data_IF_936704598703
#
_entry.id   IF_936704598703
#
_cell.length_a   1.000
_cell.length_b   1.000
_cell.length_c   1.000
_cell.angle_alpha   90.00
_cell.angle_beta   90.00
_cell.angle_gamma   90.00
#
_symmetry.space_group_name_H-M   'P 1'
#
loop_
_entity.id
_entity.type
_entity.pdbx_description
1 polymer ?
#
# COMPACT_ATOMS: atom_id res chain seq x y z
N UNK A 1 14.28 29.51 -12.04
CA UNK A 1 13.94 28.56 -12.06
C UNK A 1 14.29 27.48 -10.09
N UNK A 2 13.32 27.56 -9.48
CA UNK A 2 13.42 26.98 -8.21
C UNK A 2 14.22 25.87 -8.14
N UNK A 3 15.23 25.40 -7.04
CA UNK A 3 16.33 24.06 -7.57
C UNK A 3 15.40 23.36 -6.24
N UNK A 4 14.75 22.09 -6.95
CA UNK A 4 13.66 21.25 -6.06
C UNK A 4 14.78 20.16 -5.38
N UNK A 5 15.18 20.20 -4.27
CA UNK A 5 16.21 19.45 -3.41
C UNK A 5 15.78 18.29 -4.01
N UNK A 6 16.62 17.24 -3.74
CA UNK A 6 16.33 15.55 -4.05
C UNK A 6 15.50 15.10 -2.75
N UNK A 7 16.02 15.67 -1.80
CA UNK A 7 15.87 15.46 -0.53
C UNK A 7 14.01 16.02 -0.47
N UNK A 8 13.72 17.00 -0.53
CA UNK A 8 12.59 17.27 -1.05
C UNK A 8 11.97 16.00 -1.72
N UNK A 9 12.08 15.48 -2.92
CA UNK A 9 11.47 14.29 -3.70
C UNK A 9 11.16 12.98 -2.73
N UNK A 10 12.34 12.87 -1.69
CA UNK A 10 12.25 11.70 -0.48
C UNK A 10 11.51 12.40 0.40
N UNK A 11 10.60 11.93 0.17
CA UNK A 11 9.18 12.22 1.67
C UNK A 11 9.49 11.10 2.06
N UNK A 12 10.47 10.65 3.26
CA UNK A 12 10.36 9.69 4.00
C UNK A 12 11.35 9.98 4.78
N UNK A 13 10.80 10.69 5.86
CA UNK A 13 12.07 10.95 7.55
C UNK A 13 11.94 9.35 7.88
N UNK A 14 13.76 9.10 7.88
CA UNK A 14 14.02 8.02 8.92
C UNK A 14 13.25 8.19 10.20
N UNK A 15 12.46 7.53 10.75
CA UNK A 15 11.54 7.71 11.94
C UNK A 15 9.63 8.13 11.53
N UNK A 16 9.51 8.30 10.44
CA UNK A 16 8.12 8.07 10.57
C UNK A 16 7.18 6.94 10.55
N UNK A 17 6.96 6.57 11.46
CA UNK A 17 5.58 5.26 11.78
C UNK A 17 4.26 5.72 11.29
N UNK A 18 4.10 5.22 10.15
CA UNK A 18 3.22 4.78 9.13
C UNK A 18 2.19 4.23 9.83
N UNK A 19 0.96 4.70 10.00
CA UNK A 19 -0.40 3.95 10.57
C UNK A 19 -0.85 4.31 11.71
N UNK A 20 -1.32 3.45 12.64
CA UNK A 20 -1.78 4.13 13.42
C UNK A 20 -1.43 3.10 15.37
N UNK A 21 -1.16 3.84 16.19
CA UNK A 21 -1.24 3.28 17.38
C UNK A 21 -1.87 3.23 18.19
N UNK A 22 -2.36 2.04 18.96
CA UNK A 22 -3.24 2.08 19.89
C UNK A 22 -2.59 2.24 21.17
N UNK A 23 -3.66 2.89 22.02
CA UNK A 23 -3.02 2.86 23.87
C UNK A 23 -2.98 1.44 24.18
N UNK A 24 -2.26 1.56 25.52
CA UNK A 24 -1.63 0.65 26.13
C UNK A 24 -2.29 -0.24 26.91
N UNK A 25 -2.76 -1.75 26.26
CA UNK A 25 -3.85 -2.36 26.37
C UNK A 25 -5.07 -2.44 25.68
N UNK A 26 -4.56 -2.09 24.52
CA UNK A 26 -5.71 -1.99 23.77
C UNK A 26 -4.71 -2.87 22.52
N UNK A 27 -5.32 -3.08 21.21
CA UNK A 27 -5.17 -3.62 19.79
C UNK A 27 -5.79 -2.90 18.96
N UNK A 28 -5.35 -3.09 17.58
CA UNK A 28 -5.87 -2.38 16.39
C UNK A 28 -6.84 -3.32 15.81
N UNK A 29 -8.18 -3.23 15.49
CA UNK A 29 -9.05 -4.66 15.07
C UNK A 29 -9.61 -4.10 13.98
N UNK A 30 -10.54 -4.92 13.28
CA UNK A 30 -11.17 -4.44 12.18
C UNK A 30 -12.63 -3.77 12.46
N UNK A 31 -12.59 -2.77 12.77
CA UNK A 31 -14.19 -2.35 12.68
C UNK A 31 -15.33 -3.31 11.61
N UNK A 32 -16.54 -3.41 13.04
CA UNK A 32 -17.25 -4.17 12.75
C UNK A 32 -18.16 -4.44 11.02
N UNK A 33 -18.24 -4.44 10.56
CA UNK A 33 -19.14 -4.48 8.96
C UNK A 33 -17.90 -3.61 8.09
N UNK A 34 -17.45 -3.41 8.35
CA UNK A 34 -16.24 -2.72 7.32
C UNK A 34 -15.87 -3.79 6.23
N UNK A 35 -15.88 -3.14 4.95
CA UNK A 35 -15.77 -3.93 3.93
C UNK A 35 -14.19 -3.36 3.09
N UNK A 36 -13.54 -4.14 3.39
CA UNK A 36 -12.29 -3.91 2.06
C UNK A 36 -12.63 -3.06 0.66
N UNK A 37 -12.28 -2.20 0.50
CA UNK A 37 -12.41 -1.45 -0.64
C UNK A 37 -11.49 -1.08 -1.48
N UNK A 38 -11.36 -1.13 -2.80
CA UNK A 38 -10.02 -0.82 -4.08
C UNK A 38 -10.77 0.34 -4.57
N UNK A 39 -9.53 0.67 -5.31
CA UNK A 39 -9.92 1.47 -6.65
C UNK A 39 -8.98 1.24 -7.64
N UNK A 40 -8.08 0.60 -7.69
CA UNK A 40 -6.84 -0.06 -8.47
C UNK A 40 -5.61 0.76 -8.14
N UNK A 41 -5.22 1.37 -8.85
CA UNK A 41 -3.71 2.01 -8.81
C UNK A 41 -3.20 3.43 -9.16
N UNK A 42 -3.15 3.78 -7.60
CA UNK A 42 -2.94 5.72 -7.34
C UNK A 42 -3.89 5.42 -6.51
N UNK A 43 -4.01 6.85 -5.80
CA UNK A 43 -4.67 7.02 -4.40
C UNK A 43 -6.40 7.43 -4.31
N UNK A 44 -6.75 7.58 -5.93
CA UNK A 44 -7.67 7.24 -6.58
C UNK A 44 -8.06 6.75 -7.74
N UNK A 45 -6.94 5.86 -8.10
CA UNK A 45 -7.10 4.88 -9.38
C UNK A 45 -6.31 5.92 -10.41
N UNK A 46 -5.61 6.95 -10.27
CA UNK A 46 -5.31 7.80 -11.50
C UNK A 46 -4.44 6.97 -12.47
N UNK A 47 -3.62 5.85 -11.97
CA UNK A 47 -2.58 5.23 -12.59
C UNK A 47 -3.51 3.44 -12.90
N UNK A 48 -4.56 3.67 -13.04
CA UNK A 48 -5.37 2.66 -13.80
C UNK A 48 -5.29 2.62 -15.19
N UNK A 49 -5.21 3.27 -15.89
CA UNK A 49 -4.81 3.50 -17.41
C UNK A 49 -3.48 2.56 -17.69
N UNK A 50 -2.60 2.76 -16.85
CA UNK A 50 -1.19 2.35 -17.04
C UNK A 50 -0.93 0.71 -16.64
N UNK A 51 -2.13 0.66 -15.27
CA UNK A 51 -1.93 -1.02 -14.63
C UNK A 51 -2.77 -1.76 -15.77
N UNK A 52 -3.78 -1.37 -16.31
CA UNK A 52 -4.25 -2.23 -17.47
C UNK A 52 -3.71 -2.78 -18.54
N UNK A 53 -2.77 -1.86 -19.30
CA UNK A 53 -1.99 -2.00 -19.88
C UNK A 53 -1.23 -3.31 -19.67
N UNK A 54 -1.03 -2.80 -18.59
CA UNK A 54 0.70 -3.43 -18.19
C UNK A 54 0.50 -5.25 -17.69
N UNK A 55 -0.68 -4.91 -17.04
CA UNK A 55 -1.45 -6.24 -16.41
C UNK A 55 -1.23 -6.17 -14.49
N UNK A 56 -1.26 -4.88 -14.07
CA UNK A 56 -0.94 -4.71 -12.48
C UNK A 56 -2.00 -4.69 -11.99
N UNK A 57 -3.51 -4.25 -12.40
CA UNK A 57 -4.22 -3.73 -11.59
C UNK A 57 -4.80 -5.25 -10.19
N UNK A 58 -5.01 -6.30 -10.76
CA UNK A 58 -4.86 -7.19 -9.44
C UNK A 58 -3.80 -6.92 -8.23
N UNK A 59 -2.70 -6.63 -8.44
CA UNK A 59 -1.57 -6.36 -7.68
C UNK A 59 -2.35 -4.97 -6.77
N UNK A 60 -2.70 -4.10 -7.37
CA UNK A 60 -2.99 -2.68 -6.83
C UNK A 60 -4.39 -3.14 -5.91
N UNK A 61 -5.07 -3.72 -6.59
CA UNK A 61 -6.52 -4.22 -5.47
C UNK A 61 -6.25 -5.37 -4.26
N UNK A 62 -5.08 -6.04 -4.54
CA UNK A 62 -4.52 -6.53 -3.29
C UNK A 62 -3.79 -5.47 -2.69
N UNK A 63 -2.94 -4.97 -2.78
CA UNK A 63 -2.61 -3.90 -2.04
C UNK A 63 -3.24 -3.26 -1.56
N UNK A 64 -4.03 -2.52 -2.11
CA UNK A 64 -5.41 -1.90 -1.07
C UNK A 64 -6.33 -2.35 -0.47
N UNK A 65 -6.54 -3.64 -0.15
CA UNK A 65 -7.22 -4.66 0.93
C UNK A 65 -5.97 -4.55 1.99
N UNK A 66 -5.03 -4.93 1.50
CA UNK A 66 -3.65 -5.09 2.74
C UNK A 66 -3.61 -3.81 3.21
N UNK A 67 -3.89 -2.78 3.09
CA UNK A 67 -3.58 -1.40 3.72
C UNK A 67 -4.82 -1.09 4.29
N UNK A 68 -5.80 -1.83 4.21
CA UNK A 68 -7.25 -1.66 5.60
C UNK A 68 -6.91 -3.35 6.03
N UNK A 69 -5.80 -3.66 6.03
CA UNK A 69 -5.86 -5.08 7.30
C UNK A 69 -5.06 -4.72 8.11
N UNK A 70 -5.77 -4.17 9.51
CA UNK A 70 -5.20 -4.25 10.57
C UNK A 70 -4.11 -5.05 11.77
N UNK A 71 -3.88 -6.07 10.80
CA UNK A 71 -2.62 -6.75 11.42
C UNK A 71 -1.41 -6.57 10.53
N UNK A 72 -1.72 -6.15 9.61
CA UNK A 72 -0.61 -5.83 8.22
C UNK A 72 0.53 -4.54 8.53
N UNK A 73 1.65 -4.66 8.49
CA UNK A 73 2.51 -3.38 8.50
C UNK A 73 2.73 -2.49 7.14
N UNK A 74 2.62 -1.00 6.60
CA UNK A 74 2.83 -0.77 5.60
C UNK A 74 4.04 -1.40 4.11
N UNK A 75 5.05 -1.63 5.13
CA UNK A 75 5.92 -2.30 4.92
C UNK A 75 5.60 -3.94 4.35
N UNK A 76 5.10 -4.26 4.58
CA UNK A 76 4.48 -6.03 4.69
C UNK A 76 3.80 -5.69 3.64
N UNK A 77 2.78 -4.90 3.39
CA UNK A 77 1.77 -4.77 1.91
C UNK A 77 3.02 -4.30 0.92
N UNK A 78 3.83 -3.20 0.86
CA UNK A 78 4.55 -2.82 -0.26
C UNK A 78 5.24 -4.42 -0.66
N UNK A 79 6.07 -4.24 0.29
CA UNK A 79 6.78 -6.02 -0.34
C UNK A 79 6.07 -6.70 -1.18
N UNK A 80 4.61 -6.99 -0.69
CA UNK A 80 3.78 -7.96 -1.09
C UNK A 80 3.68 -7.63 -2.94
N UNK A 81 2.92 -6.58 -2.77
CA UNK A 81 2.91 -5.91 -3.77
C UNK A 81 4.10 -5.98 -4.96
N UNK A 82 5.06 -5.23 -4.47
CA UNK A 82 6.56 -5.49 -5.25
C UNK A 82 6.70 -6.86 -5.49
N UNK A 83 6.31 -8.11 -4.83
CA UNK A 83 6.39 -9.00 -5.25
C UNK A 83 5.43 -9.73 -6.11
N UNK A 84 3.91 -9.56 -5.71
CA UNK A 84 2.91 -9.75 -6.82
C UNK A 84 3.30 -9.00 -8.63
N UNK A 85 3.78 -7.53 -8.30
CA UNK A 85 4.57 -7.03 -10.08
C UNK A 85 5.32 -7.60 -10.40
N UNK A 86 6.54 -7.62 -9.77
CA UNK A 86 7.66 -9.06 -10.19
C UNK A 86 6.72 -9.93 -10.93
N UNK A 87 6.09 -10.59 -10.29
CA UNK A 87 5.74 -11.84 -10.55
C UNK A 87 5.10 -12.13 -11.55
N UNK A 88 4.01 -10.62 -11.77
CA UNK A 88 3.30 -10.90 -13.42
C UNK A 88 4.48 -10.62 -14.44
N UNK A 89 5.45 -9.50 -13.97
CA UNK A 89 6.73 -9.52 -15.44
C UNK A 89 7.41 -11.14 -15.53
N UNK A 90 7.49 -11.45 -14.37
CA UNK A 90 8.13 -12.99 -15.21
C UNK A 90 7.27 -13.73 -16.06
N UNK A 91 6.20 -13.44 -16.43
CA UNK A 91 5.26 -14.30 -16.76
C UNK A 91 5.24 -13.58 -18.70
N UNK A 92 5.75 -12.41 -19.10
CA UNK A 92 5.96 -11.68 -20.10
C UNK A 92 7.10 -12.20 -20.93
N UNK A 93 6.46 -11.98 -22.24
CA UNK A 93 7.13 -12.35 -23.25
C UNK A 93 8.90 -11.06 -23.61
N UNK A 94 10.42 -11.86 -23.69
CA UNK A 94 11.32 -11.28 -23.57
C UNK A 94 11.57 -9.59 -23.69
N UNK A 95 10.61 -9.11 -24.46
CA UNK A 95 10.83 -7.84 -25.34
C UNK A 95 9.76 -7.11 -24.18
N UNK A 96 8.95 -7.35 -23.47
CA UNK A 96 8.04 -6.82 -22.68
C UNK A 96 8.49 -6.67 -21.41
N UNK A 97 9.30 -7.58 -20.99
CA UNK A 97 9.59 -7.72 -19.55
C UNK A 97 10.62 -6.63 -18.92
N UNK A 98 11.10 -5.81 -19.85
CA UNK A 98 12.21 -4.81 -19.88
C UNK A 98 10.65 -3.67 -19.06
N UNK A 99 9.84 -3.19 -20.18
CA UNK A 99 9.41 -2.21 -19.85
C UNK A 99 8.51 -2.96 -18.32
N UNK A 100 7.65 -4.03 -18.56
CA UNK A 100 7.19 -4.25 -17.07
C UNK A 100 7.70 -4.01 -15.91
N UNK A 101 8.73 -4.79 -16.12
CA UNK A 101 9.99 -4.53 -14.75
C UNK A 101 10.37 -3.08 -14.17
N UNK A 102 10.64 -2.24 -15.35
CA UNK A 102 10.75 -1.10 -14.75
C UNK A 102 9.26 -0.21 -14.40
N UNK A 103 8.45 -0.18 -15.02
CA UNK A 103 7.38 -0.19 -14.38
C UNK A 103 6.85 -0.42 -12.98
N UNK A 104 6.99 -1.78 -12.83
CA UNK A 104 7.20 -2.25 -11.51
C UNK A 104 8.16 -1.79 -10.49
N UNK A 105 9.01 -1.58 -10.88
CA UNK A 105 10.29 -0.42 -10.07
C UNK A 105 9.39 0.77 -9.95
N UNK A 106 9.05 1.47 -10.53
CA UNK A 106 8.60 2.83 -10.72
C UNK A 106 6.90 2.77 -9.45
N UNK A 107 6.05 1.78 -9.56
CA UNK A 107 5.35 1.40 -8.37
C UNK A 107 5.69 1.51 -7.57
N UNK A 108 6.44 0.19 -7.03
CA UNK A 108 6.93 -0.35 -5.99
C UNK A 108 7.87 0.91 -4.99
N UNK A 109 8.68 1.92 -5.33
CA UNK A 109 9.42 3.38 -5.33
C UNK A 109 8.23 4.19 -4.80
N UNK A 110 7.15 4.27 -5.49
CA UNK A 110 5.98 4.89 -5.11
C UNK A 110 5.45 4.88 -4.01
N UNK A 111 4.73 3.58 -3.81
CA UNK A 111 4.07 2.99 -2.75
C UNK A 111 4.94 3.03 -1.48
N UNK A 112 6.57 3.64 -1.57
CA UNK A 112 7.42 3.11 -0.26
C UNK A 112 7.42 4.88 -0.26
N UNK A 113 7.43 5.42 -1.25
CA UNK A 113 8.20 6.67 -0.87
C UNK A 113 6.96 7.35 -0.13
N UNK A 114 5.59 7.28 -1.30
CA UNK A 114 4.53 7.88 -1.21
C UNK A 114 3.59 7.47 -0.32
N UNK A 115 3.38 6.67 0.28
CA UNK A 115 2.12 5.70 0.85
C UNK A 115 1.89 6.06 2.33
N UNK A 116 2.51 6.45 3.05
CA UNK A 116 2.67 6.74 4.13
C UNK A 116 0.84 7.15 4.91
N UNK A 117 0.67 8.57 4.03
CA UNK A 117 -0.53 9.12 4.20
C UNK A 117 -1.40 8.05 3.99
N UNK A 118 -1.80 7.31 2.65
CA UNK A 118 -2.53 6.50 2.07
C UNK A 118 -3.13 5.46 3.47
N UNK A 119 -1.89 5.07 3.28
CA UNK A 119 -2.15 3.36 4.59
C UNK A 119 -2.70 3.66 5.72
N UNK A 120 -2.10 4.98 6.58
CA UNK A 120 -2.56 5.65 7.78
C UNK A 120 -3.80 5.96 7.45
N UNK A 121 -4.42 6.61 6.64
CA UNK A 121 -5.99 7.06 6.62
C UNK A 121 -6.56 5.29 5.80
N UNK A 122 -6.37 4.87 5.37
CA UNK A 122 -7.00 3.24 5.08
C UNK A 122 -7.11 2.58 6.54
N UNK A 123 -6.09 2.36 7.11
CA UNK A 123 -6.03 2.18 8.78
C UNK A 123 -7.19 2.85 9.34
N UNK A 124 -6.49 4.07 9.73
CA UNK A 124 -8.11 4.86 10.53
C UNK A 124 -9.46 4.49 10.28
N UNK A 125 -9.65 4.26 8.84
CA UNK A 125 -10.79 3.91 8.15
C UNK A 125 -11.62 2.48 8.61
N UNK A 126 -10.47 1.09 8.23
CA UNK A 126 -11.08 0.13 8.49
C UNK A 126 -10.41 -0.49 9.56
N UNK A 127 -9.64 0.36 10.88
CA UNK A 127 -9.03 -0.44 11.80
C UNK A 127 -10.00 0.68 13.65
N UNK A 128 -10.10 0.25 14.53
CA UNK A 128 -10.31 0.64 15.59
C UNK A 128 -9.20 -0.05 16.77
N UNK A 129 -9.14 0.68 18.02
CA UNK A 129 -8.95 0.43 19.36
C UNK A 129 -9.34 -0.10 20.07
N UNK A 130 -9.84 -1.38 20.06
CA UNK A 130 -10.06 -1.87 21.71
C UNK A 130 -9.02 -2.81 22.75
N UNK A 131 -10.00 -2.99 23.54
CA UNK A 131 -8.96 -3.81 24.61
C UNK A 131 -9.70 -5.47 24.09
N UNK A 132 -8.59 -5.67 24.79
CA UNK A 132 -8.21 -7.43 24.50
C UNK A 132 -8.36 -7.97 25.57
N UNK A 133 -9.51 -7.83 26.37
CA UNK A 133 -10.52 -8.06 27.80
C UNK A 133 -11.48 -9.21 27.20
N UNK A 134 -11.40 -10.78 26.89
CA UNK A 134 -12.35 -11.18 26.38
C UNK A 134 -13.59 -10.36 27.24
N UNK A 135 -14.99 -10.28 25.26
CA UNK A 135 -15.61 -9.60 25.62
C UNK A 135 -16.43 -11.44 25.64
N UNK A 136 -16.53 -12.53 26.83
CA UNK A 136 -17.18 -13.54 26.90
C UNK A 136 -18.59 -12.84 27.71
N UNK A 137 -19.50 -12.55 26.95
CA UNK A 137 -20.71 -12.24 27.72
C UNK A 137 -21.46 -14.13 27.12
#
# INVERSE_FOLDING_TARGET
>A
MQQINLEDLFGGGENEVCGMTCPKGQSLIKKAGYKAIFNGCGPSGEFNHISDKIGFTNCCNEHDICYTDCSKSKEQCDSEFTECLNGHCKTKKKKEKDECSTTATMFSWGVNAFGCDAYTKSIQEACECKSTKHDEL
#
